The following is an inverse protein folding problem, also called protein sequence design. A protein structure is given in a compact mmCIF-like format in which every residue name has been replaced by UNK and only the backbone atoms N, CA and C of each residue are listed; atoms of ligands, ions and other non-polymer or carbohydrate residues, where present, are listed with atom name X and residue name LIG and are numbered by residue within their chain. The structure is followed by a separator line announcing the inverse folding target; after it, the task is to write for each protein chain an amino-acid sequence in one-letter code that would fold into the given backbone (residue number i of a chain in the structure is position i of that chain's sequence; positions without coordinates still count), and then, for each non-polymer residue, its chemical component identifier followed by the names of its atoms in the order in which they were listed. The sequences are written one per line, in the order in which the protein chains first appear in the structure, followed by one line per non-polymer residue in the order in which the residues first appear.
data_IF_189318713663
#
_entry.id   IF_189318713663
#
_cell.length_a   1.000
_cell.length_b   1.000
_cell.length_c   1.000
_cell.angle_alpha   90.00
_cell.angle_beta   90.00
_cell.angle_gamma   90.00
#
_symmetry.space_group_name_H-M   'P 1'
#
loop_
_entity.id
_entity.type
_entity.pdbx_description
1 polymer ?
#
# COMPACT_ATOMS: atom_id res chain seq x y z
N UNK A 1 1.71 19.36 3.24
CA UNK A 1 2.28 17.98 2.46
C UNK A 1 1.72 16.98 2.51
N UNK A 2 0.97 16.31 3.53
CA UNK A 2 0.11 15.38 3.76
C UNK A 2 -1.33 15.99 2.91
N UNK A 3 -1.69 17.26 3.32
CA UNK A 3 -2.72 17.76 3.65
C UNK A 3 -3.47 17.67 1.52
N UNK A 4 -2.11 17.67 0.58
CA UNK A 4 -1.89 17.69 -0.75
C UNK A 4 -2.26 15.73 -0.92
N UNK A 5 -1.63 15.16 -0.08
CA UNK A 5 -1.61 13.55 -0.46
C UNK A 5 -3.37 12.75 0.07
N UNK A 6 -3.72 14.18 1.06
CA UNK A 6 -5.11 13.59 1.40
C UNK A 6 -6.20 14.13 -0.39
N UNK A 7 -6.26 14.86 -0.21
CA UNK A 7 -6.93 15.95 -1.61
C UNK A 7 -6.07 14.41 -3.08
N UNK A 8 -5.44 14.26 -3.04
CA UNK A 8 -5.20 13.18 -3.84
C UNK A 8 -6.04 12.26 -3.40
N UNK A 9 -6.11 11.31 -2.56
CA UNK A 9 -7.01 10.35 -1.96
C UNK A 9 -7.96 10.57 -2.15
N UNK A 10 -8.70 11.63 -1.85
CA UNK A 10 -10.05 12.19 -1.88
C UNK A 10 -10.56 12.14 -3.09
N UNK A 11 -10.06 12.32 -4.63
CA UNK A 11 -10.10 11.54 -5.66
C UNK A 11 -10.53 10.65 -6.59
N UNK A 12 -9.94 9.67 -5.20
CA UNK A 12 -10.91 8.48 -5.89
C UNK A 12 -12.55 8.42 -5.64
N UNK A 13 -13.41 7.66 -6.73
CA UNK A 13 -14.72 8.06 -6.62
C UNK A 13 -15.23 7.39 -5.22
N UNK A 14 -16.25 8.06 -4.88
CA UNK A 14 -16.89 7.61 -3.51
C UNK A 14 -17.77 6.00 -4.28
N UNK A 15 -18.23 5.57 -2.79
CA UNK A 15 -19.12 4.52 -3.02
C UNK A 15 -20.70 4.78 -4.32
N UNK A 16 -21.16 3.95 -5.00
CA UNK A 16 -22.46 4.47 -5.36
C UNK A 16 -23.82 4.30 -4.63
N UNK A 17 -24.86 4.46 -5.19
CA UNK A 17 -25.85 4.83 -4.59
C UNK A 17 -26.11 3.92 -3.77
N UNK A 18 -25.51 2.05 -4.02
CA UNK A 18 -25.96 1.14 -3.44
C UNK A 18 -24.76 0.68 -2.34
N UNK A 19 -23.94 1.78 -2.03
CA UNK A 19 -22.74 1.75 -1.27
C UNK A 19 -21.62 1.01 -1.64
N UNK A 20 -21.63 0.31 -2.96
CA UNK A 20 -20.74 -0.74 -3.51
C UNK A 20 -19.70 0.48 -4.30
N UNK A 21 -18.11 0.00 -3.51
CA UNK A 21 -17.27 0.64 -4.23
C UNK A 21 -16.56 -0.10 -5.53
N UNK A 22 -16.88 0.52 -6.89
CA UNK A 22 -16.56 -0.15 -8.50
C UNK A 22 -14.95 0.06 -8.50
N UNK A 23 -14.47 1.16 -8.18
CA UNK A 23 -13.08 1.93 -8.15
C UNK A 23 -13.32 2.73 -9.77
N UNK A 24 -11.95 3.01 -9.77
CA UNK A 24 -12.06 4.43 -10.63
C UNK A 24 -11.35 3.07 -12.20
N UNK A 25 -11.59 3.55 -13.36
CA UNK A 25 -10.42 3.19 -14.18
C UNK A 25 -8.89 3.67 -13.75
N UNK A 26 -8.26 2.33 -14.61
CA UNK A 26 -6.99 3.11 -14.59
C UNK A 26 -6.48 4.42 -15.31
N UNK A 27 -6.82 5.13 -16.23
CA UNK A 27 -6.80 6.10 -16.77
C UNK A 27 -7.23 7.07 -16.05
N UNK A 28 -8.00 7.25 -14.45
CA UNK A 28 -8.61 8.45 -13.33
C UNK A 28 -7.76 7.63 -12.87
N UNK A 29 -7.08 6.63 -12.07
CA UNK A 29 -6.26 6.01 -11.00
C UNK A 29 -4.74 6.99 -11.29
N UNK A 30 -4.05 6.45 -12.51
CA UNK A 30 -2.95 6.86 -12.66
C UNK A 30 -2.51 7.98 -12.05
N UNK A 31 -3.07 9.71 -12.73
CA UNK A 31 -2.71 10.64 -12.06
C UNK A 31 -2.46 11.04 -10.48
N UNK A 32 -3.59 9.77 -9.98
CA UNK A 32 -3.54 10.00 -8.78
C UNK A 32 -1.88 9.44 -7.74
N UNK A 33 -1.99 8.07 -8.71
CA UNK A 33 -1.01 7.42 -7.92
C UNK A 33 0.46 7.82 -7.94
N UNK A 34 0.71 8.45 -9.80
CA UNK A 34 2.29 9.66 -9.88
C UNK A 34 2.08 10.70 -9.26
N UNK A 35 1.23 11.30 -8.74
CA UNK A 35 1.16 12.43 -7.78
C UNK A 35 1.25 12.11 -6.53
N UNK A 36 1.56 10.56 -5.55
CA UNK A 36 2.11 10.18 -4.75
C UNK A 36 3.42 9.48 -5.17
N UNK A 37 3.52 9.17 -6.42
CA UNK A 37 5.17 8.62 -6.01
C UNK A 37 5.69 9.72 -6.36
N UNK A 38 5.54 10.59 -7.13
CA UNK A 38 6.28 12.25 -7.44
C UNK A 38 6.58 12.68 -5.78
N UNK A 39 6.02 12.24 -4.65
CA UNK A 39 5.93 12.76 -3.57
C UNK A 39 6.88 12.30 -2.87
N UNK A 40 7.46 10.84 -3.24
CA UNK A 40 8.47 10.03 -2.58
C UNK A 40 7.75 9.15 -1.59
N UNK A 41 9.12 9.16 -1.10
CA UNK A 41 8.42 7.67 0.35
C UNK A 41 7.31 8.53 1.51
N UNK A 42 7.83 9.91 1.62
CA UNK A 42 7.05 10.60 2.36
C UNK A 42 5.44 10.93 1.75
N UNK A 43 4.94 10.90 0.34
CA UNK A 43 3.99 11.01 0.10
C UNK A 43 3.27 9.38 0.44
N UNK A 44 4.03 7.88 0.48
CA UNK A 44 3.56 6.66 0.20
C UNK A 44 3.36 6.65 2.00
N UNK A 45 4.56 6.84 2.75
CA UNK A 45 3.80 7.10 4.42
C UNK A 45 2.44 8.19 4.54
N UNK A 46 2.31 9.36 3.82
CA UNK A 46 0.76 9.65 4.46
C UNK A 46 -0.21 9.11 4.13
N UNK A 47 -0.29 8.05 2.54
CA UNK A 47 -1.23 7.53 3.01
C UNK A 47 -1.49 6.17 3.95
N UNK A 48 -0.08 5.51 4.12
CA UNK A 48 -0.29 5.05 5.02
C UNK A 48 -0.84 5.38 6.30
N UNK A 49 -0.50 6.07 7.04
CA UNK A 49 -1.21 7.09 7.88
C UNK A 49 -2.50 7.29 8.04
N UNK A 50 -3.31 7.49 6.86
CA UNK A 50 -4.63 7.10 6.64
C UNK A 50 -5.47 6.03 6.94
N UNK A 51 -4.57 5.18 6.42
CA UNK A 51 -5.47 3.35 6.86
C UNK A 51 -5.67 3.75 8.50
N UNK A 52 -6.64 3.21 8.87
CA UNK A 52 -7.14 2.78 10.27
C UNK A 52 -5.96 1.36 10.28
N UNK A 53 -6.05 1.34 12.15
CA UNK A 53 -5.50 0.16 12.79
C UNK A 53 -6.58 -1.27 12.35
N UNK A 54 -7.94 -0.80 12.72
CA UNK A 54 -9.03 -1.66 13.06
C UNK A 54 -9.75 -0.92 11.31
N UNK A 55 -10.01 -2.25 10.24
CA UNK A 55 -10.89 -1.83 9.09
C UNK A 55 -12.05 -2.14 9.43
N UNK A 56 -13.02 -0.64 9.46
CA UNK A 56 -14.02 -0.45 9.72
C UNK A 56 -14.74 0.16 8.20
N UNK A 57 -14.15 -0.20 7.01
CA UNK A 57 -14.18 -0.01 5.81
C UNK A 57 -14.77 2.31 5.37
N UNK A 58 -14.16 2.32 6.52
CA UNK A 58 -14.41 3.97 6.21
C UNK A 58 -13.11 4.74 5.42
N UNK A 59 -11.78 3.98 5.66
CA UNK A 59 -10.70 4.31 4.67
C UNK A 59 -10.58 3.61 3.58
N UNK A 60 -11.45 3.23 3.10
CA UNK A 60 -11.55 2.53 1.74
C UNK A 60 -10.71 2.88 0.54
N UNK A 61 -10.52 4.59 0.58
CA UNK A 61 -10.03 5.17 -0.60
C UNK A 61 -8.49 4.91 0.00
N UNK A 62 -7.79 5.11 1.11
CA UNK A 62 -6.66 5.03 1.31
C UNK A 62 -6.26 4.04 1.08
N UNK A 63 -7.11 2.49 1.54
CA UNK A 63 -6.47 0.91 1.20
C UNK A 63 -6.12 0.72 0.07
N UNK A 64 -7.42 1.76 -1.10
CA UNK A 64 -7.18 1.46 -2.70
C UNK A 64 -6.20 1.65 -3.10
N UNK A 65 -6.28 3.02 -2.98
CA UNK A 65 -4.59 3.61 -3.16
C UNK A 65 -3.46 2.82 -2.92
N UNK A 66 -3.09 2.19 -1.81
CA UNK A 66 -2.02 1.40 -1.64
C UNK A 66 -1.76 0.20 -2.45
N UNK A 67 -3.01 -0.57 -2.34
CA UNK A 67 -3.30 -1.47 -3.41
C UNK A 67 -2.64 -1.40 -4.60
N UNK A 68 -3.10 -0.42 -4.81
CA UNK A 68 -3.24 -0.16 -6.81
C UNK A 68 -1.99 0.38 -6.74
N UNK A 69 -1.05 1.24 -5.88
CA UNK A 69 0.15 1.55 -5.84
C UNK A 69 0.86 0.08 -5.89
N UNK A 70 0.67 -0.72 -4.82
CA UNK A 70 1.54 -2.07 -5.05
C UNK A 70 1.24 -3.09 -6.24
N UNK A 71 -0.09 -3.14 -6.57
CA UNK A 71 -0.21 -3.88 -8.04
C UNK A 71 0.52 -3.34 -8.88
N UNK A 72 0.71 -1.99 -9.48
CA UNK A 72 1.21 -1.16 -10.22
C UNK A 72 2.52 -0.93 -9.97
N UNK A 73 3.31 -0.96 -9.25
CA UNK A 73 4.85 -1.01 -9.34
C UNK A 73 5.54 -2.24 -9.03
N UNK A 74 4.67 -3.88 -9.27
CA UNK A 74 5.01 -4.97 -9.00
C UNK A 74 5.47 -5.45 -10.00
N UNK A 75 4.67 -4.40 -11.48
CA UNK A 75 4.97 -4.85 -12.66
C UNK A 75 6.46 -4.97 -13.02
N UNK A 76 6.86 -5.50 -14.32
CA UNK A 76 8.16 -5.21 -14.52
C UNK A 76 8.49 -3.93 -15.30
N UNK A 77 9.64 -3.59 -15.18
CA UNK A 77 10.18 -2.34 -15.26
C UNK A 77 9.72 -0.82 -14.38
N UNK A 78 9.40 -1.37 -13.37
CA UNK A 78 8.97 -0.11 -12.54
C UNK A 78 9.61 -0.11 -10.93
N UNK A 79 11.10 -1.02 -10.99
CA UNK A 79 12.00 -1.30 -10.19
C UNK A 79 11.96 0.06 -8.86
N UNK A 80 12.37 0.95 -9.65
CA UNK A 80 12.68 2.19 -8.46
C UNK A 80 11.73 2.73 -8.05
N UNK A 81 10.29 2.52 -8.63
CA UNK A 81 9.20 2.79 -8.09
C UNK A 81 8.46 2.36 -6.84
N UNK A 82 9.21 0.84 -6.83
CA UNK A 82 8.43 0.14 -6.31
C UNK A 82 9.92 -0.06 -5.01
N UNK A 83 10.80 0.09 -4.65
CA UNK A 83 11.76 -0.14 -4.06
C UNK A 83 11.15 1.42 -3.03
N UNK A 84 10.72 2.50 -3.46
CA UNK A 84 10.02 4.04 -3.03
C UNK A 84 8.84 3.16 -2.06
N UNK A 85 8.36 1.99 -2.85
CA UNK A 85 7.00 1.59 -2.22
C UNK A 85 6.74 0.79 -1.02
N UNK A 86 7.95 -0.24 -1.28
CA UNK A 86 8.27 -1.29 -0.58
C UNK A 86 8.60 -0.75 0.89
N UNK A 87 9.93 0.09 0.61
CA UNK A 87 10.48 0.75 1.56
C UNK A 87 9.40 1.58 2.71
N UNK A 88 8.67 1.99 2.40
CA UNK A 88 7.77 2.97 2.97
C UNK A 88 7.01 2.16 3.57
N UNK A 89 6.42 0.93 3.17
CA UNK A 89 5.58 -0.35 3.53
C UNK A 89 6.12 -1.18 4.54
N UNK A 90 7.57 -1.48 4.77
CA UNK A 90 8.72 -1.90 5.74
C UNK A 90 8.63 -0.47 7.01
N UNK A 91 8.48 0.58 6.59
CA UNK A 91 8.69 0.96 7.29
C UNK A 91 7.93 1.73 8.82
N UNK A 92 6.16 1.24 8.30
CA UNK A 92 5.39 1.20 9.25
C UNK A 92 4.10 -0.18 9.32
N UNK A 93 4.91 -0.54 10.19
CA UNK A 93 5.00 -2.16 10.01
C UNK A 93 3.22 -2.55 10.73
N UNK A 94 2.19 -3.51 10.20
CA UNK A 94 1.11 -3.33 10.15
C UNK A 94 0.53 -4.05 9.45
N UNK A 95 0.04 -4.97 9.94
CA UNK A 95 -1.33 -6.26 8.91
C UNK A 95 -1.20 -5.56 7.28
N UNK A 96 -1.63 -4.93 7.04
CA UNK A 96 -2.03 -4.40 6.09
C UNK A 96 -1.45 -4.13 5.11
N UNK A 97 0.36 -3.75 5.78
CA UNK A 97 1.67 -3.22 4.84
C UNK A 97 2.57 -4.53 4.58
N UNK A 98 2.27 -5.53 5.58
CA UNK A 98 2.36 -6.84 5.65
C UNK A 98 1.77 -7.50 3.60
N UNK A 99 0.70 -7.68 4.03
CA UNK A 99 -0.02 -7.75 2.82
C UNK A 99 0.23 -7.45 1.35
N UNK A 100 0.63 -5.86 1.40
CA UNK A 100 0.74 -5.33 0.18
C UNK A 100 2.06 -5.52 -0.20
N UNK A 101 3.39 -6.22 0.76
CA UNK A 101 4.69 -6.59 0.66
C UNK A 101 4.67 -7.87 0.03
N UNK A 102 3.48 -8.77 0.20
CA UNK A 102 3.57 -10.05 -0.41
C UNK A 102 3.26 -9.84 -2.06
N UNK A 103 2.72 -8.01 -2.45
CA UNK A 103 2.37 -8.06 -3.89
C UNK A 103 3.18 -7.31 -4.12
N UNK A 104 4.09 -6.30 -3.48
CA UNK A 104 5.36 -5.81 -3.94
C UNK A 104 6.80 -5.81 -3.55
N UNK A 105 6.78 -6.47 -2.48
CA UNK A 105 8.21 -6.55 -1.72
C UNK A 105 9.03 -7.09 -2.56
N UNK A 106 10.16 -6.79 -1.97
CA UNK A 106 11.49 -7.47 -2.62
C UNK A 106 11.86 -8.36 -1.32
N UNK A 107 13.19 -8.94 -1.19
CA UNK A 107 13.98 -9.37 -0.38
C UNK A 107 14.42 -8.48 0.75
N UNK A 108 14.70 -6.91 -0.06
CA UNK A 108 15.26 -6.12 0.81
C UNK A 108 14.40 -5.45 1.99
N UNK A 109 12.86 -6.17 2.34
CA UNK A 109 12.17 -6.27 3.03
C UNK A 109 12.33 -7.44 4.09
N UNK A 110 12.67 -8.97 3.65
CA UNK A 110 12.86 -9.44 4.35
C UNK A 110 13.20 -9.50 6.07
N UNK A 111 14.10 -8.14 6.34
CA UNK A 111 14.36 -8.59 7.76
C UNK A 111 13.11 -7.77 8.12
N UNK A 112 12.54 -6.47 7.49
CA UNK A 112 11.00 -6.15 8.26
C UNK A 112 10.04 -6.88 8.85
N UNK A 113 9.92 -7.58 7.49
CA UNK A 113 8.89 -8.93 7.54
C UNK A 113 9.42 -10.32 8.65
N UNK A 114 10.20 -10.55 8.76
CA UNK A 114 10.89 -11.35 9.91
C UNK A 114 10.65 -10.67 11.16
N UNK A 115 10.72 -9.49 11.36
CA UNK A 115 10.51 -9.20 12.65
C UNK A 115 8.59 -9.03 13.30
N UNK A 116 8.15 -9.17 12.23
CA UNK A 116 6.80 -9.27 12.15
C UNK A 116 6.36 -10.77 12.86
N UNK A 117 7.13 -11.94 12.11
CA UNK A 117 7.16 -12.97 12.85
C UNK A 117 6.41 -13.43 14.08
N UNK A 118 7.13 -12.53 14.72
CA UNK A 118 6.94 -12.34 16.64
C UNK A 118 5.96 -12.29 16.97
N UNK A 119 4.91 -10.85 16.33
CA UNK A 119 3.77 -10.58 16.60
C UNK A 119 2.84 -11.43 16.24
N UNK A 120 1.50 -12.36 17.15
CA UNK A 120 0.49 -13.12 16.82
C UNK A 120 -0.72 -12.85 15.60
N UNK A 121 -0.33 -10.80 16.08
CA UNK A 121 -1.66 -10.55 14.88
C UNK A 121 -0.92 -10.20 13.45
N UNK A 122 0.38 -10.11 13.22
CA UNK A 122 0.94 -9.70 12.07
C UNK A 122 1.54 -10.90 11.41
N UNK A 123 1.89 -12.03 11.95
CA UNK A 123 3.07 -13.46 11.81
C UNK A 123 2.64 -14.02 10.49
N UNK A 124 0.44 -14.01 10.24
CA UNK A 124 0.24 -14.53 9.08
C UNK A 124 0.69 -13.79 7.79
N UNK A 125 0.25 -12.59 8.10
CA UNK A 125 0.60 -12.11 6.67
C UNK A 125 2.00 -11.79 6.26
N UNK A 126 2.96 -11.60 7.34
CA UNK A 126 4.15 -11.68 7.42
C UNK A 126 5.07 -13.10 6.72
N UNK A 127 4.63 -13.92 7.00
CA UNK A 127 4.97 -15.51 6.74
C UNK A 127 4.53 -15.22 5.02
N UNK A 128 3.15 -14.91 5.39
CA UNK A 128 2.41 -15.12 3.28
C UNK A 128 3.30 -14.15 2.51
N UNK A 129 4.10 -12.86 3.23
CA UNK A 129 4.63 -11.77 1.97
C UNK A 129 5.88 -12.12 2.28
N UNK A 130 6.94 -13.05 3.31
CA UNK A 130 8.19 -13.80 2.77
C UNK A 130 8.09 -14.64 1.73
N UNK A 131 6.98 -15.47 2.08
CA UNK A 131 6.75 -16.62 1.02
C UNK A 131 6.53 -16.38 -0.37
N UNK A 132 6.21 -14.85 -0.74
CA UNK A 132 5.72 -14.39 -1.86
C UNK A 132 6.80 -13.39 -2.30
N UNK A 133 8.26 -13.65 -1.70
CA UNK A 133 8.95 -12.94 -2.23
C UNK A 133 10.57 -13.64 -1.77
N UNK A 134 9.92 -15.51 -2.05
CA UNK A 134 11.08 -16.42 -1.72
C UNK A 134 12.03 -16.23 -0.65
N UNK A 135 11.64 -15.57 0.65
CA UNK A 135 12.65 -15.41 1.41
C UNK A 135 11.94 -16.45 2.69
N UNK A 136 11.13 -17.24 2.79
CA UNK A 136 10.15 -17.84 4.16
C UNK A 136 10.77 -19.31 3.78
#
# INVERSE_FOLDING_TARGET
MQDKIADLVDQIPALDKRGTFTGPSWDEAMPILDGILAAGKEGVLAVIGMVKPVDDGSDYKARYVLHALAQWVGRPGKEAARTIVAEALAAKPNDYCARQLQVCGTKNQAPALGRMLADPELCESAAQALLAIREG
#
